data_IF_951086129192
#
_entry.id   IF_951086129192
#
_cell.length_a   1.000
_cell.length_b   1.000
_cell.length_c   1.000
_cell.angle_alpha   90.00
_cell.angle_beta   90.00
_cell.angle_gamma   90.00
#
_symmetry.space_group_name_H-M   'P 1'
#
loop_
_entity.id
_entity.type
_entity.pdbx_description
1 polymer ?
#
# COMPACT_ATOMS: atom_id res chain seq x y z
N UNK A 1 17.56 14.82 -0.23
CA UNK A 1 16.40 14.85 1.04
C UNK A 1 15.72 13.74 1.34
N UNK A 2 15.38 13.91 2.83
CA UNK A 2 14.73 13.00 3.23
C UNK A 2 13.50 12.57 2.47
N UNK A 3 12.76 11.74 1.79
CA UNK A 3 11.56 11.44 1.18
C UNK A 3 10.44 11.00 1.96
N UNK A 4 8.95 11.24 1.43
CA UNK A 4 8.22 10.43 1.89
C UNK A 4 7.12 10.46 1.00
N UNK A 5 6.84 8.78 0.21
CA UNK A 5 6.41 8.61 -0.91
C UNK A 5 5.49 8.39 0.01
N UNK A 6 3.75 9.39 -0.91
CA UNK A 6 2.72 8.80 -0.36
C UNK A 6 1.83 8.45 -1.60
N UNK A 7 1.62 6.90 -2.13
CA UNK A 7 0.80 6.70 -3.13
C UNK A 7 -0.64 6.95 -1.92
N UNK A 8 -1.63 7.77 -3.36
CA UNK A 8 -3.02 8.13 -2.86
C UNK A 8 -4.14 6.56 -2.72
N UNK A 9 -4.80 6.39 -2.23
CA UNK A 9 -6.58 5.94 -1.84
C UNK A 9 -6.68 5.41 -3.11
N UNK A 10 -8.12 4.46 -2.67
CA UNK A 10 -8.66 4.14 -3.86
C UNK A 10 -8.75 2.67 -4.08
N UNK A 11 -7.81 2.69 -5.43
CA UNK A 11 -6.89 2.84 -6.20
C UNK A 11 -7.47 3.87 -7.40
N UNK A 12 -8.96 3.60 -7.17
CA UNK A 12 -9.39 4.43 -8.65
C UNK A 12 -9.77 5.70 -8.46
N UNK A 13 -8.71 6.48 -8.01
CA UNK A 13 -9.22 7.82 -7.44
C UNK A 13 -7.63 8.29 -8.05
N UNK A 14 -7.07 9.93 -7.83
CA UNK A 14 -6.12 10.22 -8.47
C UNK A 14 -5.72 11.60 -7.59
N UNK A 15 -3.86 11.83 -7.72
CA UNK A 15 -3.68 13.09 -6.84
C UNK A 15 -3.88 13.85 -7.81
N UNK A 16 -4.10 14.95 -8.02
CA UNK A 16 -4.47 16.44 -8.47
C UNK A 16 -3.24 17.40 -8.06
N UNK A 17 -2.81 18.29 -8.97
CA UNK A 17 -1.75 19.57 -8.38
C UNK A 17 -2.86 20.71 -7.67
N UNK A 18 -2.50 20.88 -6.39
CA UNK A 18 -2.82 21.61 -5.68
C UNK A 18 -2.35 21.97 -4.62
N UNK A 19 -2.94 22.86 -3.34
CA UNK A 19 -2.61 22.58 -2.05
C UNK A 19 -3.16 21.16 -1.13
N UNK A 20 -2.62 20.69 -1.28
CA UNK A 20 -2.63 19.43 -0.04
C UNK A 20 -2.57 20.16 1.85
N UNK A 21 -3.16 20.14 2.65
CA UNK A 21 -2.40 20.23 3.76
C UNK A 21 -1.27 19.37 4.47
N UNK A 22 -1.67 18.24 4.71
CA UNK A 22 -0.32 16.82 4.71
C UNK A 22 0.47 17.30 4.27
N UNK A 23 0.45 17.24 2.60
CA UNK A 23 2.06 17.21 2.05
C UNK A 23 2.83 18.80 2.27
N UNK A 24 2.17 19.70 2.06
CA UNK A 24 2.56 20.95 3.20
C UNK A 24 3.48 21.05 4.72
N UNK A 25 2.52 20.30 5.10
CA UNK A 25 2.87 19.87 6.43
C UNK A 25 4.40 18.98 6.82
N UNK A 26 4.51 18.59 5.95
CA UNK A 26 5.51 17.46 5.71
C UNK A 26 6.69 18.05 4.95
N UNK A 27 6.18 18.96 4.12
CA UNK A 27 7.35 19.70 2.96
C UNK A 27 7.66 20.60 4.13
N UNK A 28 7.43 21.42 5.02
CA UNK A 28 7.51 22.25 6.06
C UNK A 28 8.48 21.42 7.41
N UNK A 29 8.54 20.42 7.39
CA UNK A 29 9.44 19.70 7.93
C UNK A 29 10.52 19.22 7.41
N UNK A 30 10.73 19.88 6.07
CA UNK A 30 11.86 18.95 5.45
C UNK A 30 11.62 18.04 4.98
N UNK A 31 10.74 17.23 4.34
CA UNK A 31 10.66 16.25 3.34
C UNK A 31 10.11 16.88 2.32
N UNK A 32 11.16 16.09 1.54
CA UNK A 32 10.31 15.91 -0.13
C UNK A 32 9.14 15.13 -0.26
N UNK A 33 8.23 15.33 -1.01
CA UNK A 33 6.59 13.97 -0.85
C UNK A 33 6.83 14.00 -2.10
N UNK A 34 6.54 12.61 -2.62
CA UNK A 34 6.53 12.35 -4.51
C UNK A 34 4.83 11.39 -3.65
N UNK A 35 4.15 12.25 -4.40
CA UNK A 35 2.84 12.00 -4.85
C UNK A 35 2.74 11.92 -6.39
N UNK A 36 2.62 10.01 -6.65
CA UNK A 36 2.21 10.10 -8.17
C UNK A 36 1.19 9.02 -8.49
N UNK A 37 0.50 9.19 -9.32
CA UNK A 37 -0.50 8.27 -10.64
C UNK A 37 0.15 7.33 -10.84
N UNK A 38 -0.08 6.18 -10.37
CA UNK A 38 0.23 4.66 -10.72
C UNK A 38 -0.83 4.32 -11.07
N UNK A 39 -0.45 3.42 -12.50
CA UNK A 39 -1.49 2.76 -12.86
C UNK A 39 -2.33 2.36 -12.36
N UNK A 40 -3.82 2.83 -13.18
CA UNK A 40 -5.22 2.44 -12.11
C UNK A 40 -5.67 3.47 -12.10
N UNK A 41 -4.73 5.20 -11.88
CA UNK A 41 -5.12 6.11 -11.47
C UNK A 41 -5.92 6.60 -12.30
N UNK A 42 -7.23 7.39 -11.87
CA UNK A 42 -8.25 8.09 -12.74
C UNK A 42 -7.76 8.91 -13.58
N UNK A 43 -8.33 9.55 -14.72
CA UNK A 43 -8.59 10.74 -15.20
C UNK A 43 -7.28 10.68 -16.18
N UNK A 44 -6.55 9.25 -16.82
CA UNK A 44 -5.86 9.35 -17.54
C UNK A 44 -6.14 8.58 -18.99
N UNK A 45 -7.51 8.61 -18.97
CA UNK A 45 -8.01 7.70 -19.86
C UNK A 45 -8.19 6.37 -19.49
N UNK A 46 -9.01 5.48 -20.06
CA UNK A 46 -9.81 4.22 -19.71
C UNK A 46 -8.49 3.00 -19.74
N UNK A 47 -8.16 3.12 -20.40
CA UNK A 47 -6.34 2.07 -20.92
C UNK A 47 -5.60 2.10 -19.85
N UNK A 48 -5.62 3.82 -19.33
CA UNK A 48 -4.53 3.35 -17.94
C UNK A 48 -5.38 3.07 -16.83
N UNK A 49 -6.53 2.72 -16.87
CA UNK A 49 -7.32 2.49 -15.60
C UNK A 49 -7.35 1.10 -16.11
N UNK A 50 -7.82 0.43 -17.06
CA UNK A 50 -8.05 -0.96 -17.11
C UNK A 50 -6.84 -1.61 -17.22
N UNK A 51 -5.50 -1.10 -17.22
CA UNK A 51 -4.02 -2.23 -17.35
C UNK A 51 -3.83 -2.78 -16.20
N UNK A 52 -4.84 -1.86 -14.75
CA UNK A 52 -4.12 -2.32 -13.47
C UNK A 52 -4.99 -3.31 -12.77
N UNK A 53 -6.30 -4.11 -13.74
CA UNK A 53 -7.20 -4.88 -13.36
C UNK A 53 -6.36 -6.37 -12.83
N UNK A 54 -6.38 -6.79 -11.85
CA UNK A 54 -6.10 -8.10 -11.09
C UNK A 54 -4.73 -7.52 -10.90
N UNK A 55 -4.01 -6.44 -11.25
CA UNK A 55 -2.74 -5.90 -10.74
C UNK A 55 -2.09 -5.68 -9.53
N UNK A 56 -2.81 -5.42 -8.47
CA UNK A 56 -2.47 -4.88 -6.79
C UNK A 56 -1.74 -5.76 -6.46
N UNK A 57 -0.26 -5.05 -6.00
CA UNK A 57 0.91 -5.54 -6.09
C UNK A 57 1.75 -5.45 -6.62
N UNK A 58 1.35 -6.19 -7.88
CA UNK A 58 2.17 -6.07 -9.25
C UNK A 58 2.60 -4.76 -9.51
N UNK A 59 1.99 -4.72 -11.16
CA UNK A 59 2.54 -3.79 -11.66
C UNK A 59 2.13 -2.26 -11.22
N UNK A 60 1.29 -1.75 -10.64
CA UNK A 60 0.84 -0.93 -9.88
C UNK A 60 1.24 -0.58 -8.52
N UNK A 61 2.26 -1.43 -7.97
CA UNK A 61 3.46 -1.15 -6.92
C UNK A 61 4.64 -0.90 -7.41
N UNK A 62 5.02 -1.47 -8.87
CA UNK A 62 6.43 -1.36 -9.77
C UNK A 62 6.59 -0.50 -10.02
N UNK A 63 5.35 0.99 -9.98
CA UNK A 63 5.16 2.41 -10.63
C UNK A 63 5.53 2.91 -9.47
N UNK A 64 4.99 3.07 -8.42
CA UNK A 64 5.94 3.54 -7.17
C UNK A 64 7.28 3.28 -6.90
N UNK A 65 7.69 1.66 -6.79
CA UNK A 65 9.05 1.55 -6.72
C UNK A 65 10.07 2.39 -7.56
N UNK A 66 9.55 2.34 -9.17
CA UNK A 66 9.79 3.13 -9.78
C UNK A 66 9.94 4.62 -9.76
N UNK A 67 9.03 5.44 -9.01
CA UNK A 67 8.99 6.84 -8.71
C UNK A 67 10.07 6.97 -7.57
N UNK A 68 10.45 6.12 -6.64
CA UNK A 68 11.54 6.40 -5.50
C UNK A 68 12.56 6.24 -6.50
N UNK A 69 12.59 4.96 -7.10
CA UNK A 69 14.32 4.87 -7.80
C UNK A 69 14.55 6.22 -8.82
N UNK A 70 13.59 6.59 -9.46
CA UNK A 70 13.99 7.87 -10.08
C UNK A 70 14.27 9.06 -9.78
N UNK A 71 13.69 8.89 -8.18
CA UNK A 71 14.02 10.19 -7.15
C UNK A 71 15.57 10.04 -6.48
N UNK A 72 15.92 8.70 -6.15
CA UNK A 72 17.12 8.57 -6.07
C UNK A 72 18.56 9.07 -7.22
N UNK A 73 17.84 8.26 -8.39
CA UNK A 73 18.88 8.37 -9.50
C UNK A 73 19.43 10.13 -9.65
N UNK A 74 18.12 10.90 -9.50
CA UNK A 74 18.14 12.45 -9.91
C UNK A 74 18.86 13.06 -8.68
N UNK A 75 19.32 12.49 -7.67
CA UNK A 75 19.74 12.32 -6.41
C UNK A 75 19.05 13.83 -5.61
N UNK A 76 17.95 13.38 -5.75
CA UNK A 76 16.63 14.05 -4.94
C UNK A 76 16.40 14.03 -3.35
N UNK A 77 16.14 12.20 -3.50
CA UNK A 77 16.48 11.24 -2.41
C UNK A 77 17.59 10.98 -1.76
N UNK A 78 17.50 11.25 -0.76
CA UNK A 78 18.89 10.23 0.52
C UNK A 78 18.09 8.54 0.38
N UNK A 79 18.77 7.54 -0.23
CA UNK A 79 18.30 6.53 -0.19
C UNK A 79 18.04 5.98 1.22
N UNK A 80 18.62 6.08 2.04
CA UNK A 80 18.63 5.85 3.47
C UNK A 80 17.88 6.39 4.09
N UNK A 81 16.53 7.47 3.64
CA UNK A 81 15.72 8.22 4.16
C UNK A 81 14.86 8.33 3.31
N UNK A 82 14.37 7.09 2.99
CA UNK A 82 13.05 7.04 2.56
C UNK A 82 11.97 6.17 2.80
N UNK A 83 10.37 7.40 3.41
CA UNK A 83 9.72 6.71 4.19
C UNK A 83 8.62 6.49 3.27
N UNK A 84 7.76 5.47 3.34
CA UNK A 84 6.11 5.15 2.76
C UNK A 84 5.17 4.93 4.04
N UNK A 85 3.85 6.18 3.15
CA UNK A 85 3.18 6.61 3.95
C UNK A 85 1.60 6.28 3.21
N UNK A 86 0.80 5.75 3.64
CA UNK A 86 -0.30 6.04 2.45
C UNK A 86 -1.53 5.59 2.97
N UNK A 87 -2.75 5.89 3.24
CA UNK A 87 -4.41 5.71 3.54
C UNK A 87 -4.93 4.49 2.62
N UNK A 88 -6.01 3.57 3.12
CA UNK A 88 -6.68 2.82 2.60
C UNK A 88 -5.87 2.10 1.17
N UNK A 89 -6.28 2.23 0.44
CA UNK A 89 -5.55 1.87 -1.24
C UNK A 89 -3.73 1.90 -1.10
N UNK A 90 -3.88 2.96 -0.73
CA UNK A 90 -2.43 3.77 -0.22
C UNK A 90 -1.73 2.79 1.35
N UNK A 91 -2.98 2.60 2.28
CA UNK A 91 -2.09 1.81 3.34
C UNK A 91 -1.67 0.28 2.31
N UNK A 92 -2.63 -0.39 1.87
CA UNK A 92 -2.14 -1.60 0.98
C UNK A 92 -0.80 -1.52 -0.06
N UNK A 93 -0.58 -0.28 -0.42
CA UNK A 93 0.29 -0.09 -1.29
C UNK A 93 1.91 0.02 -0.09
N UNK A 94 1.63 0.83 0.76
CA UNK A 94 2.57 0.49 1.94
C UNK A 94 3.15 -0.54 2.67
N UNK A 95 2.20 -1.50 2.99
CA UNK A 95 2.26 -2.92 3.15
C UNK A 95 2.98 -3.62 2.43
N UNK A 96 2.51 -3.27 1.17
CA UNK A 96 2.91 -4.63 0.03
C UNK A 96 4.20 -4.49 -0.58
N UNK A 97 4.34 -2.89 -0.32
CA UNK A 97 6.20 -1.86 -0.46
C UNK A 97 7.16 -2.32 -0.01
N UNK A 98 6.90 -2.75 1.48
CA UNK A 98 7.72 -3.13 2.43
C UNK A 98 8.01 -5.08 2.26
N UNK A 99 7.01 -5.21 1.81
CA UNK A 99 6.74 -7.09 1.80
C UNK A 99 7.63 -7.49 -0.01
N UNK A 100 7.65 -6.07 -0.34
CA UNK A 100 8.36 -6.35 -1.90
C UNK A 100 9.53 -5.65 -2.20
N UNK A 101 9.82 -4.60 -1.87
CA UNK A 101 11.03 -3.92 -1.65
C UNK A 101 11.87 -3.68 -0.14
N UNK A 102 11.95 -5.13 0.64
CA UNK A 102 12.19 -4.61 2.12
C UNK A 102 13.52 -3.55 2.69
N UNK A 103 14.57 -3.65 1.71
CA UNK A 103 15.26 -2.83 2.32
C UNK A 103 15.41 -1.41 1.24
N UNK A 104 13.96 -0.94 0.84
CA UNK A 104 13.99 0.32 0.25
C UNK A 104 13.59 1.05 1.18
N UNK A 105 12.96 1.31 1.92
CA UNK A 105 12.29 2.27 2.96
C UNK A 105 12.82 1.99 4.52
N UNK A 106 13.11 2.93 5.20
CA UNK A 106 13.70 3.28 6.14
C UNK A 106 12.69 3.06 7.15
N UNK A 107 11.16 3.44 6.93
CA UNK A 107 10.22 3.36 7.60
C UNK A 107 8.75 3.45 6.96
N UNK A 108 7.68 2.26 7.51
CA UNK A 108 6.43 2.76 7.10
C UNK A 108 5.47 3.07 7.73
N UNK A 109 4.55 3.62 7.61
CA UNK A 109 3.03 3.70 8.12
C UNK A 109 2.06 3.34 7.55
N UNK A 110 1.44 2.59 7.77
CA UNK A 110 -0.34 2.06 7.32
C UNK A 110 -1.32 2.99 7.91
N UNK A 111 -1.87 3.51 7.02
CA UNK A 111 -3.34 4.35 7.63
C UNK A 111 -4.32 3.57 7.20
N UNK A 112 -5.15 2.16 7.60
CA UNK A 112 -6.00 1.93 7.88
C UNK A 112 -5.85 1.44 6.03
N UNK A 113 -5.32 0.52 6.14
CA UNK A 113 -4.65 -0.54 4.79
C UNK A 113 -4.63 -1.91 4.73
N UNK A 114 -5.67 -2.58 3.37
CA UNK A 114 -5.62 -3.76 3.49
C UNK A 114 -4.44 -4.56 3.83
N UNK A 115 -4.33 -5.67 4.34
CA UNK A 115 -3.41 -6.29 4.78
C UNK A 115 -3.66 -7.51 3.85
N UNK A 116 -4.55 -8.12 3.83
CA UNK A 116 -5.22 -9.47 3.02
C UNK A 116 -6.45 -9.62 2.17
N UNK A 117 -6.02 -9.69 0.88
CA UNK A 117 -6.83 -9.45 -0.32
C UNK A 117 -7.72 -10.66 0.30
N UNK A 118 -7.75 -11.74 0.54
CA UNK A 118 -9.05 -12.20 0.87
C UNK A 118 -9.76 -11.99 2.06
N UNK A 119 -9.34 -11.87 3.07
CA UNK A 119 -10.61 -10.95 3.91
C UNK A 119 -11.02 -10.21 3.83
N UNK A 120 -10.39 -8.70 2.58
CA UNK A 120 -11.05 -7.84 2.71
C UNK A 120 -12.35 -8.30 1.25
N UNK A 121 -11.65 -8.82 0.34
CA UNK A 121 -13.08 -9.55 -0.77
C UNK A 121 -13.87 -10.02 0.42
N UNK A 122 -14.11 -10.23 1.03
CA UNK A 122 -14.92 -11.11 2.14
C UNK A 122 -15.34 -10.49 3.03
N UNK A 123 -15.10 -9.39 3.47
CA UNK A 123 -15.70 -8.36 4.17
C UNK A 123 -15.95 -7.30 3.49
N UNK A 124 -16.53 -7.01 2.43
CA UNK A 124 -17.39 -6.31 1.73
C UNK A 124 -18.65 -5.90 2.33
N UNK A 125 -18.65 -4.50 2.52
CA UNK A 125 -19.92 -4.22 2.66
C UNK A 125 -20.87 -4.55 2.01
N UNK A 126 -22.22 -4.24 2.84
CA UNK A 126 -23.56 -4.88 2.10
C UNK A 126 -23.67 -4.03 0.70
N UNK A 127 -23.73 -3.02 1.01
CA UNK A 127 -24.08 -2.10 0.14
C UNK A 127 -23.02 -1.90 -1.42
N UNK A 128 -21.53 -2.68 -0.78
CA UNK A 128 -20.54 -2.78 -1.84
C UNK A 128 -20.83 -4.27 -2.94
N UNK A 129 -21.85 -4.99 -1.97
CA UNK A 129 -22.41 -6.47 -2.87
C UNK A 129 -22.57 -6.40 -4.14
N UNK A 130 -23.24 -5.46 -4.69
CA UNK A 130 -23.89 -5.43 -6.21
C UNK A 130 -22.61 -4.63 -7.05
N UNK A 131 -21.69 -4.70 -6.48
CA UNK A 131 -20.58 -4.80 -7.22
C UNK A 131 -19.46 -5.24 -7.37
N UNK A 132 -19.77 -6.51 -6.68
CA UNK A 132 -18.93 -7.66 -6.51
C UNK A 132 -17.74 -8.40 -7.50
N UNK A 133 -18.77 -8.41 -8.30
CA UNK A 133 -18.41 -9.09 -10.22
C UNK A 133 -17.49 -8.20 -10.30
N UNK A 134 -17.37 -7.17 -10.17
CA UNK A 134 -16.31 -5.89 -10.37
C UNK A 134 -14.74 -5.86 -9.63
N UNK A 135 -15.57 -6.17 -8.72
CA UNK A 135 -14.39 -6.31 -7.67
C UNK A 135 -13.70 -7.23 -7.83
N UNK A 136 -14.13 -8.52 -8.08
CA UNK A 136 -13.49 -9.78 -8.73
C UNK A 136 -12.76 -9.37 -10.14
N UNK A 137 -12.91 -8.97 -11.26
CA UNK A 137 -12.65 -7.93 -12.11
C UNK A 137 -11.50 -7.56 -12.03
N UNK A 138 -11.46 -5.98 -10.82
CA UNK A 138 -10.08 -4.86 -10.78
C UNK A 138 -9.50 -5.90 -9.83
N UNK A 139 -9.63 -6.56 -8.37
CA UNK A 139 -8.93 -7.31 -7.83
C UNK A 139 -8.09 -8.43 -8.00
N UNK A 140 -9.09 -9.36 -8.43
CA UNK A 140 -9.38 -10.57 -8.29
C UNK A 140 -10.04 -11.88 -7.62
N UNK A 141 -9.86 -12.70 -8.24
CA UNK A 141 -11.58 -13.67 -7.87
C UNK A 141 -10.90 -14.58 -6.53
N UNK A 142 -11.32 -14.74 -5.58
CA UNK A 142 -10.60 -15.75 -4.69
C UNK A 142 -10.64 -17.17 -5.16
N UNK A 143 -11.80 -17.50 -6.19
CA UNK A 143 -11.27 -19.29 -6.69
C UNK A 143 -10.83 -19.47 -8.00
N UNK A 144 -10.45 -18.50 -8.17
CA UNK A 144 -9.36 -18.50 -9.87
C UNK A 144 -8.11 -17.79 -9.62
N UNK A 145 -8.10 -16.28 -8.34
CA UNK A 145 -6.53 -16.35 -8.74
C UNK A 145 -6.20 -16.03 -7.53
N UNK A 146 -6.30 -17.15 -6.70
CA UNK A 146 -6.22 -17.53 -5.10
C UNK A 146 -4.43 -17.46 -5.11
N UNK A 147 -3.67 -17.91 -5.92
CA UNK A 147 -2.44 -18.10 -5.68
C UNK A 147 -1.85 -16.45 -5.95
N UNK A 148 -1.82 -16.22 -7.12
CA UNK A 148 -1.79 -14.15 -7.27
C UNK A 148 -2.41 -13.11 -6.08
N UNK A 149 -3.73 -13.51 -5.21
CA UNK A 149 -3.89 -13.02 -4.16
C UNK A 149 -2.99 -13.63 -2.66
N UNK A 150 -2.49 -14.47 -2.34
CA UNK A 150 -1.65 -14.67 -1.73
C UNK A 150 -0.75 -14.14 -2.04
N UNK A 151 0.30 -14.12 -3.39
CA UNK A 151 1.51 -13.19 -3.23
C UNK A 151 1.31 -12.17 -2.95
N UNK A 152 0.26 -11.64 -3.14
CA UNK A 152 -0.06 -10.19 -3.14
C UNK A 152 -0.69 -9.80 -1.99
N UNK A 153 -1.24 -10.24 -0.70
CA UNK A 153 -1.33 -10.15 0.69
C UNK A 153 -0.26 -9.90 1.45
N UNK A 154 0.08 -8.79 1.80
CA UNK A 154 1.04 -8.16 3.24
C UNK A 154 1.05 -9.36 4.15
N UNK A 155 -0.18 -9.86 4.72
CA UNK A 155 -0.02 -10.03 6.15
C UNK A 155 -0.03 -11.91 5.45
N UNK A 156 0.41 -12.13 4.48
CA UNK A 156 0.35 -13.61 4.24
C UNK A 156 1.86 -13.78 3.85
N UNK A 157 2.67 -12.71 3.88
CA UNK A 157 4.08 -12.52 3.24
C UNK A 157 4.78 -11.50 4.60
N UNK A 158 4.31 -11.23 5.73
CA UNK A 158 4.41 -10.73 6.55
C UNK A 158 6.34 -11.03 7.51
N UNK A 159 7.21 -12.15 6.98
CA UNK A 159 7.87 -12.67 7.59
C UNK A 159 9.15 -11.83 6.75
N UNK A 160 8.67 -11.19 5.06
CA UNK A 160 9.53 -10.65 4.22
C UNK A 160 9.46 -9.33 4.95
N UNK A 161 8.67 -8.76 5.78
CA UNK A 161 9.38 -7.17 6.34
C UNK A 161 10.51 -7.11 6.68
N UNK A 162 11.64 -5.96 7.16
CA UNK A 162 12.21 -5.54 7.35
C UNK A 162 12.29 -4.72 7.99
N UNK A 163 10.87 -3.65 7.64
CA UNK A 163 11.39 -2.40 7.71
C UNK A 163 10.34 -1.49 9.17
N UNK A 164 10.98 -0.50 9.82
CA UNK A 164 9.42 -0.39 10.90
C UNK A 164 8.47 0.00 10.55
N UNK A 165 7.49 -0.58 10.88
CA UNK A 165 6.25 -0.26 10.38
C UNK A 165 5.39 0.69 11.74
N UNK A 166 4.69 1.56 11.49
CA UNK A 166 3.46 1.90 12.37
C UNK A 166 2.25 1.75 11.77
N UNK A 167 1.31 1.18 12.78
CA UNK A 167 -0.18 0.55 12.11
C UNK A 167 -1.32 1.53 12.98
N UNK A 168 -2.02 2.17 11.96
CA UNK A 168 -2.81 3.07 12.31
C UNK A 168 -4.31 2.85 11.89
N UNK A 169 -5.26 2.17 12.67
CA UNK A 169 -6.55 2.24 12.67
C UNK A 169 -7.88 2.29 13.33
N UNK A 170 -8.69 3.25 12.55
CA UNK A 170 -10.06 3.35 13.48
C UNK A 170 -10.81 2.19 13.51
N UNK A 171 -11.22 1.95 14.77
CA UNK A 171 -11.74 0.60 15.51
C UNK A 171 -12.98 0.31 14.91
N UNK A 172 -13.54 1.18 14.31
CA UNK A 172 -15.22 1.19 13.93
C UNK A 172 -15.36 1.63 12.10
N UNK A 173 -13.74 1.18 11.64
CA UNK A 173 -14.27 1.74 10.28
C UNK A 173 -14.86 1.12 9.02
N UNK A 174 -15.99 1.42 8.49
CA UNK A 174 -16.89 0.78 7.46
C UNK A 174 -16.38 0.09 6.44
N UNK A 175 -15.20 0.37 6.11
CA UNK A 175 -14.55 0.14 4.75
C UNK A 175 -13.45 -1.06 5.10
N UNK A 176 -12.17 -0.87 5.69
CA UNK A 176 -11.43 -1.07 5.72
C UNK A 176 -11.62 -1.90 7.02
N UNK A 177 -11.86 -3.56 7.48
CA UNK A 177 -12.08 -3.81 8.68
C UNK A 177 -11.21 -3.69 9.71
N UNK A 178 -11.20 -3.57 11.08
CA UNK A 178 -10.03 -3.65 11.67
C UNK A 178 -9.03 -4.99 11.62
N UNK A 179 -9.89 -6.00 11.34
CA UNK A 179 -9.11 -6.97 11.18
C UNK A 179 -7.64 -7.23 10.40
N UNK A 180 -8.17 -6.17 9.25
CA UNK A 180 -7.13 -6.16 8.75
C UNK A 180 -5.46 -5.72 9.22
N UNK A 181 -5.61 -4.82 10.07
CA UNK A 181 -4.38 -4.43 10.57
C UNK A 181 -4.07 -5.10 11.95
N UNK A 182 -5.34 -5.68 12.84
CA UNK A 182 -4.68 -7.05 13.76
C UNK A 182 -4.14 -8.23 12.99
N UNK A 183 -4.20 -8.74 11.79
CA UNK A 183 -3.79 -9.67 11.14
C UNK A 183 -2.18 -9.53 10.66
N UNK A 184 -1.83 -7.73 10.45
CA UNK A 184 -0.75 -7.63 9.94
C UNK A 184 0.08 -7.25 11.39
N UNK A 185 -0.44 -7.04 12.27
CA UNK A 185 0.07 -6.76 13.56
C UNK A 185 0.79 -8.05 14.32
N UNK A 186 -0.21 -9.05 14.36
CA UNK A 186 0.23 -10.04 15.16
C UNK A 186 1.45 -11.05 14.32
N UNK A 187 0.96 -10.76 13.18
CA UNK A 187 2.26 -11.72 12.21
C UNK A 187 3.57 -11.06 12.50
N UNK A 188 3.31 -9.83 12.29
CA UNK A 188 5.00 -9.24 11.79
C UNK A 188 5.27 -9.35 13.26
N UNK A 189 4.53 -9.58 14.26
CA UNK A 189 5.64 -9.38 15.67
C UNK A 189 6.14 -10.73 16.39
N UNK A 190 4.89 -11.72 15.71
CA UNK A 190 5.50 -13.04 15.70
C UNK A 190 6.67 -13.71 15.14
N UNK A 191 6.98 -12.85 13.89
CA UNK A 191 8.28 -13.19 13.56
C UNK A 191 9.48 -12.52 14.04
N UNK A 192 9.11 -10.85 14.38
CA UNK A 192 10.30 -10.14 15.25
C UNK A 192 10.42 -10.60 16.79
N UNK A 193 9.53 -11.67 17.33
CA UNK A 193 10.16 -12.42 18.17
C UNK A 193 10.52 -14.10 18.21
N UNK A 194 10.29 -14.29 17.03
CA UNK A 194 11.16 -15.79 16.72
C UNK A 194 12.71 -15.29 16.47
N UNK A 195 13.04 -14.33 15.48
CA UNK A 195 14.25 -14.17 15.49
C UNK A 195 14.98 -13.56 16.84
N UNK A 196 14.63 -12.82 17.35
CA UNK A 196 15.12 -12.59 19.33
C UNK A 196 14.92 -13.26 19.64
N UNK A 197 14.40 -14.77 19.64
CA UNK A 197 14.39 -16.01 20.41
C UNK A 197 15.67 -16.62 19.78
N UNK A 198 16.63 -16.77 18.61
CA UNK A 198 17.25 -17.31 18.17
C UNK A 198 18.92 -16.97 18.25
N UNK A 199 19.16 -15.81 18.92
CA UNK A 199 20.78 -15.02 19.34
C UNK A 199 20.59 -15.66 20.79
#
# INVERSE_FOLDING_TARGET
>A
LPVVVNPHGGPWARDSWGFNPEVQFLANRGYAVLQMNFRGSTGFGRKFTEIAYGKWGQTMQDDITDGVNWLIEKGIADPAKIAIYGGSYGGYATLQGIVKDPDLYACAVDYVGVSNLFSFLQTIPPYWKPMLDMMYEMVGNPEKDAQMLRENSPALNAERIKTPLLVVQGANDPRVNINESNQICLLYTSDAADEARSV
#
